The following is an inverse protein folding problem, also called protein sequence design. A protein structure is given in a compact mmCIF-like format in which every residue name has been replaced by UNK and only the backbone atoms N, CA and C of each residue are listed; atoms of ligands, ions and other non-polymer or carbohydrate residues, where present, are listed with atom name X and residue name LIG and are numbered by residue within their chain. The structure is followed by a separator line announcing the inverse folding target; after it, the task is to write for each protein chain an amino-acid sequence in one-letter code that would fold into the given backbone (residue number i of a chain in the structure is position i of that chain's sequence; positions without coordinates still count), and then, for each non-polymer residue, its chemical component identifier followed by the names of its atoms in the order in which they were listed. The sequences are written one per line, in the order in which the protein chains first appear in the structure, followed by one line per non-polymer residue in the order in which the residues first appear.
data_IF_738869473216
#
_entry.id   IF_738869473216
#
_cell.length_a   1.000
_cell.length_b   1.000
_cell.length_c   1.000
_cell.angle_alpha   90.00
_cell.angle_beta   90.00
_cell.angle_gamma   90.00
#
_symmetry.space_group_name_H-M   'P 1'
#
loop_
_entity.id
_entity.type
_entity.pdbx_description
1 polymer ?
#
# COMPACT_ATOMS: atom_id res chain seq x y z
N UNK A 1 -17.08 11.11 7.64
CA UNK A 1 -15.39 11.32 6.99
C UNK A 1 -14.67 9.54 7.33
N UNK A 2 -13.89 9.32 5.95
CA UNK A 2 -13.49 7.99 5.99
C UNK A 2 -11.73 8.34 5.85
N UNK A 3 -11.15 7.52 6.33
CA UNK A 3 -9.12 7.99 6.68
C UNK A 3 -8.64 6.38 5.86
N UNK A 4 -8.16 6.84 4.39
CA UNK A 4 -7.07 6.14 3.85
C UNK A 4 -5.25 5.99 4.73
N UNK A 5 -5.25 4.81 4.80
CA UNK A 5 -4.09 4.81 5.25
C UNK A 5 -3.33 3.48 4.50
N UNK A 6 -2.11 3.94 3.72
CA UNK A 6 -1.02 3.16 3.68
C UNK A 6 0.27 2.82 3.85
N UNK A 7 0.95 1.71 4.07
CA UNK A 7 1.67 1.44 4.20
C UNK A 7 2.48 0.56 3.16
N UNK A 8 3.75 0.86 2.60
CA UNK A 8 4.50 0.61 1.32
C UNK A 8 5.66 -0.07 2.59
N UNK A 9 5.28 -1.41 3.13
CA UNK A 9 6.48 -2.49 4.05
C UNK A 9 7.06 -3.31 2.55
N UNK A 10 8.28 -3.42 2.66
CA UNK A 10 9.27 -4.13 1.75
C UNK A 10 8.67 -5.56 1.40
N UNK A 11 8.19 -6.21 2.07
CA UNK A 11 7.33 -7.13 1.41
C UNK A 11 5.98 -7.40 1.20
N UNK A 12 5.14 -6.50 1.80
CA UNK A 12 3.41 -6.53 1.84
C UNK A 12 3.39 -5.15 2.51
N UNK A 13 2.78 -4.71 1.07
CA UNK A 13 2.24 -3.19 1.06
C UNK A 13 0.61 -3.72 1.48
N UNK A 14 0.47 -2.58 2.27
CA UNK A 14 -1.20 -2.57 2.42
C UNK A 14 -1.79 -1.25 2.77
N UNK A 15 -3.08 -1.54 2.46
CA UNK A 15 -4.01 -0.46 2.04
C UNK A 15 -5.76 -0.94 2.94
N UNK A 16 -5.51 0.02 4.71
CA UNK A 16 -6.64 -0.25 4.93
C UNK A 16 -7.64 1.54 4.80
N UNK A 17 -8.74 1.28 5.33
CA UNK A 17 -9.59 2.21 4.83
C UNK A 17 -10.57 2.33 6.26
N UNK A 18 -10.10 3.10 7.15
CA UNK A 18 -11.09 3.57 8.19
C UNK A 18 -12.03 4.36 8.47
N UNK A 19 -12.90 3.79 9.24
CA UNK A 19 -14.57 4.67 9.51
C UNK A 19 -14.72 5.46 10.60
N UNK A 20 -15.46 6.57 10.96
CA UNK A 20 -15.06 7.55 12.23
C UNK A 20 -15.01 6.79 13.49
N UNK A 21 -15.73 5.90 13.38
CA UNK A 21 -15.70 5.05 14.97
C UNK A 21 -14.36 4.07 14.81
N UNK A 22 -13.35 4.51 14.00
CA UNK A 22 -12.18 3.85 14.53
C UNK A 22 -12.69 2.29 13.69
N UNK A 23 -13.28 1.65 13.03
CA UNK A 23 -13.36 0.44 12.16
C UNK A 23 -12.98 0.35 11.15
N UNK A 24 -12.16 -1.16 10.20
CA UNK A 24 -11.98 -1.16 9.08
C UNK A 24 -12.97 -1.43 8.03
N UNK A 25 -13.60 -0.27 7.33
CA UNK A 25 -14.11 -0.21 6.21
C UNK A 25 -13.41 -1.36 4.97
N UNK A 26 -12.73 -1.25 4.82
CA UNK A 26 -11.92 -1.83 3.48
C UNK A 26 -10.23 -2.36 3.88
N UNK A 27 -9.43 -3.88 3.31
CA UNK A 27 -8.58 -4.32 3.81
C UNK A 27 -7.57 -4.21 2.05
N UNK A 28 -7.03 -3.75 2.03
CA UNK A 28 -5.80 -4.81 0.79
C UNK A 28 -4.22 -5.17 1.35
N UNK A 29 -3.84 -6.18 0.77
CA UNK A 29 -2.31 -6.31 0.68
C UNK A 29 -2.08 -6.75 -0.19
N UNK A 30 -1.49 -6.14 -0.88
CA UNK A 30 -0.54 -5.93 -2.31
C UNK A 30 1.02 -7.04 -2.27
N UNK A 31 1.60 -8.11 -2.50
CA UNK A 31 3.12 -7.94 -2.84
C UNK A 31 4.13 -7.05 -3.44
N UNK A 32 4.70 -6.22 -3.17
CA UNK A 32 5.49 -5.04 -3.99
C UNK A 32 6.06 -5.25 -4.69
N UNK A 33 6.33 -5.25 -6.21
CA UNK A 33 6.97 -4.90 -7.09
C UNK A 33 8.59 -3.68 -6.90
N UNK A 34 9.75 -4.17 -6.84
CA UNK A 34 10.67 -3.44 -6.80
C UNK A 34 11.34 -4.03 -7.94
N UNK A 35 11.69 -2.22 -8.43
CA UNK A 35 12.42 -2.01 -9.88
C UNK A 35 13.58 -1.58 -9.35
N UNK A 36 14.56 -2.12 -10.05
CA UNK A 36 16.31 -1.30 -9.77
C UNK A 36 16.00 0.25 -10.82
N UNK A 37 16.59 1.19 -10.45
CA UNK A 37 17.05 2.62 -10.87
C UNK A 37 17.76 3.18 -10.08
N UNK A 38 18.54 3.77 -11.19
CA UNK A 38 19.72 4.33 -10.80
C UNK A 38 20.93 3.44 -9.43
N UNK A 39 20.71 2.55 -9.39
CA UNK A 39 21.46 2.28 -7.72
C UNK A 39 20.48 1.86 -6.82
N UNK A 40 18.98 2.67 -7.07
CA UNK A 40 18.23 2.21 -6.11
C UNK A 40 17.20 1.66 -6.01
N UNK A 41 16.35 0.66 -5.03
CA UNK A 41 15.14 -0.27 -5.03
C UNK A 41 14.01 0.61 -5.63
N UNK A 42 13.31 1.28 -6.33
CA UNK A 42 11.72 1.64 -6.74
C UNK A 42 10.68 1.18 -6.22
N UNK A 43 10.08 1.11 -5.49
CA UNK A 43 8.46 1.08 -5.72
C UNK A 43 8.11 0.86 -7.06
N UNK A 44 7.20 0.06 -7.68
CA UNK A 44 6.51 0.17 -8.98
C UNK A 44 4.99 0.00 -8.66
N UNK A 45 4.44 1.60 -8.66
CA UNK A 45 3.57 2.02 -8.43
C UNK A 45 2.09 1.24 -8.78
N UNK A 46 2.55 1.12 -10.09
CA UNK A 46 1.35 0.43 -10.98
C UNK A 46 1.32 -0.51 -10.60
N UNK A 47 1.98 -1.83 -10.45
CA UNK A 47 1.67 -2.87 -10.21
C UNK A 47 1.45 -2.92 -8.81
N UNK A 48 1.18 -1.69 -8.44
CA UNK A 48 0.64 -2.03 -6.84
C UNK A 48 -1.01 -1.63 -6.71
N UNK A 49 -1.80 -1.45 -7.66
CA UNK A 49 -2.80 -1.18 -8.45
C UNK A 49 -3.76 -2.65 -9.10
N UNK A 50 -3.35 -3.17 -9.38
CA UNK A 50 -3.81 -4.15 -10.20
C UNK A 50 -4.27 -5.64 -8.76
#
# INVERSE_FOLDING_TARGET
MKVAVLDFGKTNSKLFVFGEDGRILDERRTRPIWTHRDGFSVLDEAALHD
#
